data_IF_690208290813
#
_entry.id   IF_690208290813
#
_cell.length_a   1.000
_cell.length_b   1.000
_cell.length_c   1.000
_cell.angle_alpha   90.00
_cell.angle_beta   90.00
_cell.angle_gamma   90.00
#
_symmetry.space_group_name_H-M   'P 1'
#
loop_
_entity.id
_entity.type
_entity.pdbx_description
1 polymer ?
#
# COMPACT_ATOMS: atom_id res chain seq x y z
N UNK A 1 -18.76 27.69 22.16
CA UNK A 1 -17.71 26.51 22.67
C UNK A 1 -18.69 24.97 22.25
N UNK A 2 -17.80 24.29 21.85
CA UNK A 2 -19.09 23.08 21.53
C UNK A 2 -19.97 22.60 22.49
N UNK A 3 -20.69 22.18 22.48
CA UNK A 3 -21.79 21.57 23.68
C UNK A 3 -21.38 20.24 24.07
N UNK A 4 -20.60 20.02 25.15
CA UNK A 4 -20.02 18.90 25.99
C UNK A 4 -20.99 17.91 25.86
N UNK A 5 -20.95 17.17 25.03
CA UNK A 5 -21.58 15.70 24.93
C UNK A 5 -20.33 14.48 24.66
N UNK A 6 -20.84 13.34 25.24
CA UNK A 6 -20.34 12.16 25.64
C UNK A 6 -19.86 11.70 24.79
N UNK A 7 -20.38 11.69 23.45
CA UNK A 7 -20.21 11.23 21.79
C UNK A 7 -18.96 12.21 21.41
N UNK A 8 -18.91 13.22 21.61
CA UNK A 8 -17.65 14.51 21.38
C UNK A 8 -16.55 14.05 21.96
N UNK A 9 -16.44 13.22 23.13
CA UNK A 9 -15.18 13.34 24.02
C UNK A 9 -13.73 13.05 23.47
N UNK A 10 -13.83 12.87 22.25
CA UNK A 10 -12.74 12.73 21.45
C UNK A 10 -12.65 14.07 20.22
N UNK A 11 -13.48 14.70 20.09
CA UNK A 11 -12.93 15.74 19.35
C UNK A 11 -12.25 16.89 19.66
N UNK A 12 -11.40 16.78 20.26
CA UNK A 12 -10.06 17.75 21.15
C UNK A 12 -9.17 17.83 19.85
N UNK A 13 -8.92 18.66 19.72
CA UNK A 13 -7.24 19.09 18.54
C UNK A 13 -6.23 18.45 19.43
N UNK A 14 -6.23 17.55 20.54
CA UNK A 14 -5.28 16.85 20.86
C UNK A 14 -5.95 15.52 21.98
N UNK A 15 -5.36 14.25 21.29
CA UNK A 15 -6.13 12.91 22.11
C UNK A 15 -5.33 13.20 23.57
N UNK A 16 -5.80 13.14 24.62
CA UNK A 16 -5.63 12.46 25.93
C UNK A 16 -4.96 11.09 25.92
N UNK A 17 -4.31 10.96 27.30
CA UNK A 17 -3.65 9.29 27.54
C UNK A 17 -4.55 8.49 27.32
N UNK A 18 -5.67 8.48 27.76
CA UNK A 18 -6.98 7.39 27.88
C UNK A 18 -7.53 7.36 26.88
N UNK A 19 -7.86 8.26 25.67
CA UNK A 19 -8.39 8.70 24.17
C UNK A 19 -7.04 7.91 23.69
N UNK A 20 -5.64 8.21 23.24
CA UNK A 20 -4.30 7.11 22.64
C UNK A 20 -4.79 5.96 22.87
N UNK A 21 -5.46 5.30 24.09
CA UNK A 21 -5.25 4.06 24.47
C UNK A 21 -5.98 3.22 24.13
N UNK A 22 -7.37 4.14 24.34
CA UNK A 22 -8.57 3.15 23.75
C UNK A 22 -8.78 3.53 22.50
N UNK A 23 -7.89 4.51 21.74
CA UNK A 23 -8.29 4.65 20.23
C UNK A 23 -7.19 3.46 19.61
N UNK A 24 -6.36 2.91 20.26
CA UNK A 24 -4.86 2.73 20.12
C UNK A 24 -3.91 3.52 18.87
N UNK A 25 -4.20 4.69 19.62
CA UNK A 25 -3.34 5.54 18.71
C UNK A 25 -1.67 5.64 18.70
N UNK A 26 -1.25 5.39 17.44
CA UNK A 26 0.02 5.67 17.32
C UNK A 26 0.27 4.26 16.89
N UNK A 27 2.00 4.35 16.72
CA UNK A 27 2.65 3.01 16.65
C UNK A 27 2.61 1.66 17.28
N UNK A 28 1.35 0.67 17.63
CA UNK A 28 1.31 -0.71 18.42
C UNK A 28 2.29 -1.72 18.03
N UNK A 29 2.82 -2.10 19.13
CA UNK A 29 3.81 -3.27 18.73
C UNK A 29 3.28 -4.96 19.56
N UNK A 30 2.55 -5.25 18.53
CA UNK A 30 1.75 -6.50 18.45
C UNK A 30 2.47 -7.79 17.70
N UNK A 31 2.31 -8.29 18.08
CA UNK A 31 2.80 -9.96 17.43
C UNK A 31 2.05 -10.10 16.62
N UNK A 32 2.24 -9.98 15.54
CA UNK A 32 1.96 -10.53 14.09
C UNK A 32 1.54 -11.96 13.56
N UNK A 33 0.59 -12.71 13.54
CA UNK A 33 0.47 -14.02 12.63
C UNK A 33 1.12 -13.99 11.71
N UNK A 34 1.17 -15.59 11.29
CA UNK A 34 1.81 -15.71 9.78
C UNK A 34 1.01 -14.95 8.92
N UNK A 35 -0.09 -14.82 8.78
CA UNK A 35 -1.25 -14.06 7.82
C UNK A 35 -1.08 -12.91 7.49
N UNK A 36 -0.22 -12.00 8.63
CA UNK A 36 0.06 -10.64 8.16
C UNK A 36 0.79 -10.40 7.68
N UNK A 37 2.02 -11.56 7.21
CA UNK A 37 3.29 -11.75 6.47
C UNK A 37 2.80 -12.11 5.61
N UNK A 38 3.15 -11.04 4.40
CA UNK A 38 3.16 -11.67 2.74
C UNK A 38 4.20 -12.92 2.41
N UNK A 39 3.26 -14.11 1.90
CA UNK A 39 3.76 -15.12 1.45
C UNK A 39 5.15 -14.46 0.52
N UNK A 40 6.07 -15.49 0.42
CA UNK A 40 6.70 -15.32 -0.85
C UNK A 40 6.35 -15.55 -2.62
N UNK A 41 6.11 -16.76 -2.39
CA UNK A 41 4.63 -16.97 -3.49
C UNK A 41 3.60 -15.47 -4.21
N UNK A 42 3.02 -14.67 -3.16
CA UNK A 42 2.44 -14.26 -3.92
C UNK A 42 2.48 -12.83 -4.22
N UNK A 43 1.58 -12.25 -5.16
CA UNK A 43 1.91 -11.09 -6.04
C UNK A 43 1.92 -9.91 -4.80
N UNK A 44 2.52 -9.12 -4.74
CA UNK A 44 2.10 -7.83 -4.19
C UNK A 44 0.86 -6.66 -4.20
N UNK A 45 0.35 -6.82 -5.66
CA UNK A 45 -1.42 -5.64 -5.50
C UNK A 45 -1.98 -7.21 -5.34
N UNK A 46 -1.95 -8.02 -5.43
CA UNK A 46 -3.49 -9.24 -5.46
C UNK A 46 -3.02 -10.36 -4.44
N UNK A 47 -1.94 -10.53 -3.55
CA UNK A 47 -1.66 -11.62 -2.94
C UNK A 47 -2.07 -12.41 -3.15
N UNK A 48 -2.15 -12.98 -4.66
CA UNK A 48 -2.78 -14.42 -4.96
C UNK A 48 -1.35 -15.24 -5.42
N UNK A 49 -0.88 -16.50 -5.39
CA UNK A 49 -0.53 -17.22 -6.29
C UNK A 49 0.29 -17.01 -7.35
N UNK A 50 1.20 -17.12 -7.91
CA UNK A 50 2.45 -16.94 -9.69
C UNK A 50 1.13 -17.15 -10.49
N UNK A 51 0.89 -16.65 -11.24
CA UNK A 51 0.34 -16.79 -12.38
C UNK A 51 0.65 -15.57 -13.45
N UNK A 52 1.50 -15.74 -14.27
CA UNK A 52 2.14 -14.90 -15.42
C UNK A 52 2.60 -13.66 -14.74
N UNK A 53 3.34 -13.55 -13.91
CA UNK A 53 4.06 -13.10 -13.37
C UNK A 53 5.41 -11.91 -13.80
N UNK A 54 5.38 -10.58 -13.28
CA UNK A 54 6.26 -9.81 -13.95
C UNK A 54 7.25 -9.57 -12.74
N UNK A 55 8.39 -9.52 -12.59
CA UNK A 55 9.32 -9.42 -11.96
C UNK A 55 10.12 -7.77 -11.83
N UNK A 56 9.92 -6.95 -10.66
CA UNK A 56 10.99 -5.61 -11.04
C UNK A 56 12.47 -6.25 -10.94
N UNK A 57 13.22 -5.19 -10.61
CA UNK A 57 14.56 -5.07 -10.76
C UNK A 57 15.09 -5.79 -8.73
N UNK A 58 13.97 -5.24 -8.29
CA UNK A 58 14.11 -5.05 -6.71
C UNK A 58 13.68 -6.20 -6.52
N UNK A 59 12.85 -7.36 -7.28
CA UNK A 59 12.53 -8.61 -6.60
C UNK A 59 11.30 -8.79 -6.44
N UNK A 60 10.61 -7.58 -6.88
CA UNK A 60 8.95 -7.65 -6.26
C UNK A 60 8.28 -8.15 -7.78
N UNK A 61 6.89 -8.89 -7.11
CA UNK A 61 6.63 -9.49 -8.33
C UNK A 61 4.96 -9.04 -8.80
N UNK A 62 4.84 -8.80 -9.73
CA UNK A 62 3.60 -8.13 -10.19
C UNK A 62 2.66 -8.86 -11.18
N UNK A 63 1.59 -8.67 -11.27
CA UNK A 63 0.21 -8.84 -12.41
C UNK A 63 0.86 -8.00 -13.31
N UNK A 64 0.27 -8.54 -15.29
CA UNK A 64 0.45 -7.97 -15.93
C UNK A 64 -0.73 -6.47 -15.78
N UNK A 65 -1.84 -6.99 -15.77
CA UNK A 65 -2.70 -6.02 -15.84
C UNK A 65 -3.00 -5.17 -14.77
N UNK A 66 -2.51 -5.74 -13.17
CA UNK A 66 -2.94 -4.79 -11.91
C UNK A 66 -1.55 -3.78 -12.22
N UNK A 67 -0.50 -4.23 -12.44
CA UNK A 67 0.42 -2.62 -12.47
C UNK A 67 -0.32 -2.03 -13.31
N UNK A 68 -0.15 -1.89 -14.87
CA UNK A 68 -1.32 -1.30 -15.38
C UNK A 68 -2.34 -0.64 -14.97
N UNK A 69 -3.12 -0.79 -14.12
CA UNK A 69 -4.31 -0.19 -13.44
C UNK A 69 -4.03 0.25 -12.41
N UNK A 70 -2.85 0.22 -11.64
CA UNK A 70 -2.26 0.86 -10.75
C UNK A 70 -1.79 2.21 -11.31
N UNK A 71 -0.86 1.79 -12.44
CA UNK A 71 0.15 3.29 -12.93
C UNK A 71 -1.19 4.42 -13.40
N UNK A 72 -2.40 3.80 -13.91
CA UNK A 72 -3.30 4.90 -14.64
C UNK A 72 -3.73 5.47 -13.74
N UNK A 73 -4.03 4.68 -12.07
CA UNK A 73 -4.56 5.24 -11.51
C UNK A 73 -4.35 6.70 -10.77
N UNK A 74 -5.43 7.68 -10.27
CA UNK A 74 -5.00 9.34 -10.09
C UNK A 74 -4.10 9.50 -9.02
N UNK A 75 -4.04 8.48 -8.01
CA UNK A 75 -3.12 8.43 -6.72
C UNK A 75 -1.55 8.53 -7.21
N UNK A 76 -1.60 7.73 -8.44
CA UNK A 76 0.10 7.23 -8.90
C UNK A 76 0.90 8.42 -8.95
N UNK A 77 0.27 9.76 -9.04
CA UNK A 77 1.02 11.30 -9.25
C UNK A 77 1.73 11.33 -7.84
N UNK A 78 1.67 10.61 -6.63
CA UNK A 78 2.63 10.78 -5.72
C UNK A 78 4.38 10.32 -5.37
N UNK A 79 4.74 11.38 -5.51
CA UNK A 79 6.64 11.24 -5.43
C UNK A 79 7.09 10.27 -5.54
N UNK A 80 6.58 8.51 -4.70
CA UNK A 80 6.92 7.70 -4.34
C UNK A 80 7.54 6.61 -6.12
N UNK A 81 6.55 7.59 -7.16
CA UNK A 81 6.38 6.68 -8.08
C UNK A 81 7.70 6.99 -9.15
N UNK A 82 8.17 8.26 -9.01
CA UNK A 82 9.25 8.96 -10.05
C UNK A 82 10.83 7.94 -9.66
N UNK A 83 10.76 7.45 -8.54
CA UNK A 83 11.83 6.26 -8.56
C UNK A 83 11.68 5.50 -9.31
N UNK A 84 10.28 5.07 -9.14
CA UNK A 84 10.14 3.55 -9.83
C UNK A 84 9.76 3.29 -11.41
N UNK A 85 9.49 4.67 -11.91
CA UNK A 85 9.22 4.90 -14.17
C UNK A 85 10.48 4.58 -14.50
N UNK A 86 11.57 5.64 -14.25
CA UNK A 86 12.47 5.30 -14.78
C UNK A 86 13.93 3.49 -14.96
N UNK A 87 13.00 2.93 -14.05
CA UNK A 87 13.86 1.79 -14.09
C UNK A 87 12.58 0.74 -14.62
N UNK A 88 11.51 0.86 -15.07
CA UNK A 88 10.66 -0.07 -15.71
C UNK A 88 10.15 0.53 -16.90
N UNK A 89 10.79 1.54 -17.74
CA UNK A 89 11.03 2.33 -18.79
C UNK A 89 11.41 1.22 -19.82
N UNK A 90 12.92 -0.13 -19.49
CA UNK A 90 13.16 -0.80 -20.50
C UNK A 90 11.70 -2.15 -20.81
N UNK A 91 11.31 -2.24 -19.90
CA UNK A 91 10.11 -3.13 -19.60
C UNK A 91 9.66 -3.03 -20.47
N UNK A 92 8.41 -1.96 -20.16
CA UNK A 92 7.33 -1.29 -21.19
C UNK A 92 7.76 -0.47 -22.49
N UNK A 93 8.84 -0.56 -23.20
CA UNK A 93 9.37 -0.63 -24.55
C UNK A 93 9.31 -1.71 -25.26
N UNK A 94 9.82 -3.21 -23.89
CA UNK A 94 9.86 -4.54 -25.00
C UNK A 94 8.52 -4.94 -25.35
N UNK A 95 7.46 -4.85 -24.37
CA UNK A 95 6.10 -5.18 -24.28
C UNK A 95 5.20 -4.59 -25.48
N UNK A 96 5.47 -2.98 -25.89
CA UNK A 96 5.09 -2.93 -26.92
C UNK A 96 5.51 -3.23 -28.10
N UNK A 97 6.84 -3.87 -28.15
CA UNK A 97 7.09 -5.18 -29.49
C UNK A 97 6.60 -5.91 -29.61
N UNK A 98 5.82 -6.58 -28.94
CA UNK A 98 5.32 -8.38 -29.39
C UNK A 98 4.23 -8.21 -29.28
N UNK A 99 3.05 -6.80 -29.04
CA UNK A 99 1.26 -7.31 -30.10
C UNK A 99 1.92 -6.65 -31.50
#
# INVERSE_FOLDING_TARGET
MPQRHSKNNSDLAFFTYDEKWKLGYGTQRERLGKDSIKSFDARCLCLKPFIDSLCSQKGHVFCKERILEHLDSPLSSSLRFLVFWPRLLPFLILFRRSV
#
